data_IF_240347389934
#
_entry.id   IF_240347389934
#
_cell.length_a   1.000
_cell.length_b   1.000
_cell.length_c   1.000
_cell.angle_alpha   90.00
_cell.angle_beta   90.00
_cell.angle_gamma   90.00
#
_symmetry.space_group_name_H-M   'P 1'
#
loop_
_entity.id
_entity.type
_entity.pdbx_description
1 polymer ?
#
# COMPACT_ATOMS: atom_id res chain seq x y z
N UNK A 1 16.98 7.58 -5.19
CA UNK A 1 15.41 6.60 -5.35
C UNK A 1 16.03 4.83 -4.91
N UNK A 2 15.55 4.23 -3.72
CA UNK A 2 16.45 3.21 -2.87
C UNK A 2 15.63 1.96 -3.80
N UNK A 3 16.10 1.26 -4.67
CA UNK A 3 15.92 0.04 -5.03
C UNK A 3 15.05 -0.61 -4.51
N UNK A 4 14.22 -1.14 -4.96
CA UNK A 4 12.99 -2.39 -4.41
C UNK A 4 13.51 -3.38 -4.60
N UNK A 5 13.66 -4.41 -3.89
CA UNK A 5 14.51 -6.08 -3.98
C UNK A 5 13.08 -6.93 -3.49
N UNK A 6 12.81 -8.39 -3.77
CA UNK A 6 12.44 -9.04 -3.86
C UNK A 6 13.27 -10.12 -2.98
N UNK A 7 12.66 -10.76 -2.25
CA UNK A 7 13.52 -11.86 -1.66
C UNK A 7 14.69 -12.45 -1.98
N UNK A 8 15.50 -12.94 -2.26
CA UNK A 8 16.34 -13.69 -2.88
C UNK A 8 16.21 -15.10 -2.69
N UNK A 9 15.50 -15.68 -1.44
CA UNK A 9 15.17 -17.21 -1.20
C UNK A 9 13.85 -17.37 -1.59
N UNK A 10 13.06 -16.70 -2.63
CA UNK A 10 12.16 -17.02 -3.22
C UNK A 10 12.33 -18.37 -4.41
N UNK A 11 11.70 -19.00 -4.35
CA UNK A 11 11.91 -20.53 -5.31
C UNK A 11 10.65 -20.22 -6.37
N UNK A 12 11.03 -19.12 -7.33
CA UNK A 12 10.34 -19.12 -8.35
C UNK A 12 9.39 -20.64 -8.86
N UNK A 13 9.95 -21.62 -9.10
CA UNK A 13 9.54 -22.66 -9.85
C UNK A 13 8.59 -23.27 -8.61
N UNK A 14 8.98 -23.66 -7.30
CA UNK A 14 7.84 -23.84 -6.07
C UNK A 14 6.44 -23.03 -6.26
N UNK A 15 6.60 -21.65 -6.37
CA UNK A 15 5.83 -20.98 -6.13
C UNK A 15 4.92 -21.06 -7.68
N UNK A 16 5.64 -21.22 -8.80
CA UNK A 16 4.99 -21.21 -10.07
C UNK A 16 3.64 -22.77 -9.91
N UNK A 17 4.47 -23.86 -9.62
CA UNK A 17 4.11 -25.32 -9.54
C UNK A 17 2.54 -24.88 -8.15
N UNK A 18 2.68 -24.15 -7.52
CA UNK A 18 1.85 -23.87 -6.61
C UNK A 18 0.38 -22.82 -6.57
N UNK A 19 0.91 -21.94 -7.18
CA UNK A 19 -0.36 -21.29 -8.60
C UNK A 19 -0.68 -21.40 -9.45
N UNK A 20 -0.28 -22.82 -10.31
CA UNK A 20 -0.73 -23.70 -11.30
C UNK A 20 -2.11 -24.38 -10.50
N UNK A 21 -1.67 -25.01 -9.25
CA UNK A 21 -2.97 -25.75 -8.28
C UNK A 21 -3.77 -25.07 -8.01
N UNK A 22 -3.28 -23.96 -7.63
CA UNK A 22 -4.47 -23.35 -6.30
C UNK A 22 -4.48 -22.34 -6.88
N UNK A 23 -4.20 -21.76 -7.59
CA UNK A 23 -4.54 -20.28 -8.55
C UNK A 23 -5.07 -18.80 -7.62
N UNK A 24 -4.17 -18.92 -6.37
CA UNK A 24 -4.02 -18.23 -5.16
C UNK A 24 -3.14 -18.65 -4.27
N UNK A 25 -1.71 -17.26 -4.16
CA UNK A 25 -1.10 -18.14 -3.56
C UNK A 25 -1.03 -16.87 -1.70
N UNK A 26 -0.25 -16.88 -0.73
CA UNK A 26 -0.07 -16.31 0.53
C UNK A 26 1.79 -16.17 0.47
N UNK A 27 2.16 -15.51 0.03
CA UNK A 27 3.83 -14.93 -0.09
C UNK A 27 4.37 -14.63 1.45
N UNK A 28 4.62 -14.89 2.38
CA UNK A 28 5.06 -13.95 3.24
C UNK A 28 6.32 -13.47 3.20
N UNK A 29 7.27 -12.50 3.95
CA UNK A 29 8.29 -12.02 3.42
C UNK A 29 8.90 -11.93 1.79
N UNK A 30 7.72 -11.44 1.19
CA UNK A 30 7.90 -10.91 -0.40
C UNK A 30 9.36 -10.29 -0.91
N UNK A 31 9.78 -9.45 0.37
CA UNK A 31 10.47 -8.29 -0.12
C UNK A 31 12.09 -8.38 0.64
N UNK A 32 12.91 -8.15 -0.15
CA UNK A 32 14.36 -8.48 0.80
C UNK A 32 13.82 -7.53 2.41
N UNK A 33 14.76 -8.28 3.24
CA UNK A 33 14.25 -7.36 4.61
C UNK A 33 14.79 -6.06 5.10
N UNK A 34 15.60 -6.28 3.83
CA UNK A 34 16.34 -4.20 4.00
C UNK A 34 15.23 -3.56 3.14
N UNK A 35 14.36 -3.90 1.73
CA UNK A 35 13.56 -3.22 0.92
C UNK A 35 12.73 -3.08 1.97
N UNK A 36 11.86 -4.14 2.27
CA UNK A 36 10.70 -4.23 3.91
C UNK A 36 11.13 -3.53 4.69
N UNK A 37 12.40 -3.08 5.28
CA UNK A 37 12.63 -2.07 6.13
C UNK A 37 12.66 -0.27 5.94
N UNK A 38 12.79 -0.57 4.52
CA UNK A 38 12.80 0.85 4.16
C UNK A 38 11.42 1.65 3.72
N UNK A 39 10.78 0.27 3.32
CA UNK A 39 9.31 0.81 2.76
C UNK A 39 8.46 1.52 4.28
N UNK A 40 8.96 0.66 4.93
CA UNK A 40 8.18 0.27 6.39
C UNK A 40 8.62 2.08 6.62
N UNK A 41 10.17 1.94 7.09
CA UNK A 41 10.35 3.35 7.13
C UNK A 41 9.91 4.37 6.56
N UNK A 42 9.56 4.69 5.34
CA UNK A 42 9.02 5.95 4.47
C UNK A 42 7.58 5.87 4.57
N UNK A 43 6.72 4.99 5.00
CA UNK A 43 5.63 4.26 5.14
C UNK A 43 5.07 4.97 6.78
N UNK A 44 5.96 4.97 7.76
CA UNK A 44 5.86 5.95 8.94
C UNK A 44 6.21 7.26 8.98
N UNK A 45 7.05 7.58 8.03
CA UNK A 45 7.29 8.98 7.77
C UNK A 45 6.51 9.86 6.63
N UNK A 46 5.52 9.02 6.36
CA UNK A 46 4.69 9.98 5.31
C UNK A 46 3.46 10.54 6.42
N UNK A 47 2.80 11.75 6.07
CA UNK A 47 1.93 12.49 6.87
C UNK A 47 0.88 12.74 6.18
N UNK A 48 1.00 13.18 4.83
CA UNK A 48 -0.05 13.07 4.24
C UNK A 48 -1.25 11.85 3.61
N UNK A 49 -1.31 11.34 4.32
CA UNK A 49 -2.53 10.30 4.15
C UNK A 49 -3.95 11.11 4.28
N UNK A 50 -5.07 10.75 3.25
CA UNK A 50 -6.18 11.03 2.69
C UNK A 50 -6.95 10.00 3.10
N UNK A 51 -8.42 10.22 3.92
CA UNK A 51 -9.45 9.01 4.04
C UNK A 51 -10.37 9.48 2.54
N UNK A 52 -10.74 8.64 1.73
CA UNK A 52 -11.61 8.51 0.74
C UNK A 52 -12.89 8.26 1.22
N UNK A 53 -13.99 8.98 1.37
CA UNK A 53 -15.40 8.60 1.40
C UNK A 53 -15.93 8.66 -0.30
N UNK A 54 -16.80 7.31 -0.30
CA UNK A 54 -17.50 7.04 -1.36
C UNK A 54 -19.32 7.29 -0.70
N UNK A 55 -19.76 8.17 -1.04
CA UNK A 55 -21.24 8.38 -0.17
C UNK A 55 -22.21 9.15 -1.51
N UNK A 56 -23.51 8.27 -1.89
CA UNK A 56 -24.21 9.16 -2.89
C UNK A 56 -23.42 8.88 -4.42
N UNK A 57 -22.73 8.17 -4.66
CA UNK A 57 -22.59 7.79 -6.17
C UNK A 57 -20.54 9.32 -6.18
N UNK A 58 -19.91 9.87 -5.18
CA UNK A 58 -19.36 10.63 -5.15
C UNK A 58 -17.83 10.26 -4.17
N UNK A 59 -16.87 10.57 -4.36
CA UNK A 59 -15.85 10.19 -4.00
C UNK A 59 -15.20 11.50 -3.12
N UNK A 60 -15.68 11.81 -2.00
CA UNK A 60 -14.97 12.65 -0.99
C UNK A 60 -13.18 12.46 -0.81
N UNK A 61 -12.62 13.49 -0.73
CA UNK A 61 -10.62 13.35 -0.27
C UNK A 61 -10.87 14.64 1.10
N UNK A 62 -10.66 13.39 2.56
CA UNK A 62 -10.76 14.03 3.77
C UNK A 62 -9.19 14.02 3.94
N UNK A 63 -8.80 15.07 5.14
CA UNK A 63 -7.25 14.49 5.69
C UNK A 63 -7.25 13.93 6.49
N UNK A 64 -6.60 12.49 7.09
CA UNK A 64 -6.33 11.55 7.71
C UNK A 64 -6.72 12.30 9.48
N UNK A 65 -6.06 13.86 9.72
CA UNK A 65 -6.33 14.82 10.70
C UNK A 65 -7.18 15.65 11.29
N UNK A 66 -7.99 15.93 10.32
CA UNK A 66 -8.50 17.33 10.16
C UNK A 66 -9.83 17.52 9.47
N UNK A 67 -10.26 18.40 10.17
CA UNK A 67 -11.97 18.49 9.58
C UNK A 67 -11.79 19.68 8.83
N UNK A 68 -10.91 19.89 8.14
CA UNK A 68 -11.13 20.66 7.01
C UNK A 68 -10.25 19.93 5.31
N UNK A 69 -11.33 20.26 4.45
CA UNK A 69 -10.59 19.41 3.10
C UNK A 69 -9.35 20.32 3.07
N UNK A 70 -8.50 19.26 1.76
CA UNK A 70 -7.41 19.71 1.11
C UNK A 70 -7.72 20.80 -0.15
N UNK A 71 -8.75 20.98 -1.04
CA UNK A 71 -9.32 21.62 -1.43
C UNK A 71 -10.59 22.12 -0.45
N UNK A 72 -10.41 23.59 -0.38
CA UNK A 72 -11.79 24.72 0.65
C UNK A 72 -13.00 24.60 -0.69
N UNK A 73 -12.96 24.57 -1.80
CA UNK A 73 -13.90 24.14 -2.69
C UNK A 73 -14.51 22.90 -2.45
N UNK A 74 -14.23 22.33 -1.93
CA UNK A 74 -14.90 20.57 -1.77
C UNK A 74 -15.54 20.89 -0.35
N UNK A 75 -15.13 21.61 0.46
CA UNK A 75 -15.49 21.69 2.17
C UNK A 75 -17.44 21.88 2.54
N UNK A 76 -18.19 21.17 2.21
CA UNK A 76 -19.47 21.42 2.36
C UNK A 76 -19.72 20.60 3.86
N UNK A 77 -19.43 21.30 4.58
CA UNK A 77 -20.32 21.09 6.09
C UNK A 77 -19.91 22.12 6.97
#
# INVERSE_FOLDING_TARGET
>A
MTEIRLNPDLDVAALAEAFGVKRRLHLPGVLAPDSANAVAGVLEAETRWKTTVAAGGAFFELPLNGRVAEDPAKQSW
#
